data_IF_555899400709
#
_entry.id   IF_555899400709
#
_cell.length_a   1.000
_cell.length_b   1.000
_cell.length_c   1.000
_cell.angle_alpha   90.00
_cell.angle_beta   90.00
_cell.angle_gamma   90.00
#
_symmetry.space_group_name_H-M   'P 1'
#
loop_
_entity.id
_entity.type
_entity.pdbx_description
1 polymer ?
#
# COMPACT_ATOMS: atom_id res chain seq x y z
N UNK A 1 -0.41 8.71 18.64
CA UNK A 1 -1.64 8.29 17.99
C UNK A 1 -1.22 9.30 16.92
N UNK A 2 -1.46 10.26 17.11
CA UNK A 2 -0.72 10.80 15.18
C UNK A 2 -0.15 10.33 14.52
N UNK A 3 0.95 10.60 14.95
CA UNK A 3 2.20 9.59 13.54
C UNK A 3 1.94 8.32 13.33
N UNK A 4 1.43 7.30 13.79
CA UNK A 4 0.58 6.01 13.33
C UNK A 4 0.04 6.35 12.18
N UNK A 5 -1.17 7.51 12.40
CA UNK A 5 -1.75 7.88 11.37
C UNK A 5 -1.14 8.53 10.00
N UNK A 6 -0.64 9.63 10.20
CA UNK A 6 0.25 10.03 9.21
C UNK A 6 0.78 9.07 8.31
N UNK A 7 1.88 8.28 9.02
CA UNK A 7 2.90 6.86 8.19
C UNK A 7 1.50 6.37 6.93
N UNK A 8 0.54 5.91 8.07
CA UNK A 8 -0.58 5.13 7.32
C UNK A 8 -1.26 6.04 5.79
N UNK A 9 -1.34 7.67 6.24
CA UNK A 9 -1.91 8.34 5.02
C UNK A 9 -0.61 8.29 4.22
N UNK A 10 0.81 8.29 4.38
CA UNK A 10 2.17 8.27 3.39
C UNK A 10 1.81 7.39 2.62
N UNK A 11 1.96 6.25 2.93
CA UNK A 11 1.91 4.61 2.79
C UNK A 11 0.43 4.30 1.68
N UNK A 12 -0.66 4.44 2.38
CA UNK A 12 -1.53 5.15 1.21
C UNK A 12 -1.18 5.74 -0.09
N UNK A 13 -1.11 7.62 0.66
CA UNK A 13 -0.83 8.30 -0.69
C UNK A 13 0.52 7.52 -1.81
N UNK A 14 1.42 7.10 -1.42
CA UNK A 14 2.72 6.36 -2.05
C UNK A 14 2.40 5.35 -3.16
N UNK A 15 1.65 4.40 -2.54
CA UNK A 15 0.93 3.08 -3.11
C UNK A 15 -0.31 3.50 -4.13
N UNK A 16 -0.91 4.14 -3.73
CA UNK A 16 -2.07 4.96 -4.74
C UNK A 16 -1.19 5.45 -5.74
N UNK A 17 -0.45 6.35 -5.40
CA UNK A 17 -0.05 7.08 -7.08
C UNK A 17 0.80 5.94 -8.19
N UNK A 18 1.19 4.68 -7.07
CA UNK A 18 2.05 3.68 -7.60
C UNK A 18 1.24 3.03 -8.81
N UNK A 19 0.16 2.86 -7.69
CA UNK A 19 -0.76 2.22 -8.96
C UNK A 19 -1.69 2.94 -10.07
N UNK A 20 -1.67 4.33 -9.84
CA UNK A 20 -2.31 4.77 -10.78
C UNK A 20 -1.33 5.30 -11.48
N UNK A 21 -0.18 5.36 -11.46
CA UNK A 21 1.12 5.38 -12.24
C UNK A 21 1.44 4.22 -13.17
N UNK A 22 1.45 3.16 -12.48
CA UNK A 22 1.16 1.89 -13.42
C UNK A 22 0.33 1.90 -14.34
N UNK A 23 -1.07 1.68 -13.80
CA UNK A 23 -2.25 1.80 -15.29
C UNK A 23 -2.28 2.83 -15.83
N UNK A 24 -1.73 4.12 -15.65
CA UNK A 24 -1.63 5.24 -16.70
C UNK A 24 -0.16 4.57 -17.52
N UNK A 25 1.10 4.42 -17.04
CA UNK A 25 1.46 3.73 -18.45
C UNK A 25 1.62 2.59 -18.93
N UNK A 26 1.18 1.74 -18.70
CA UNK A 26 0.40 0.39 -19.37
C UNK A 26 -0.59 1.12 -20.57
N UNK A 27 -1.14 2.34 -20.16
CA UNK A 27 -2.31 2.68 -21.06
C UNK A 27 -1.56 3.11 -22.11
N UNK A 28 -0.26 3.81 -21.75
CA UNK A 28 0.26 4.42 -23.35
C UNK A 28 1.25 3.46 -24.07
N UNK A 29 0.62 2.33 -23.15
CA UNK A 29 1.64 1.37 -24.34
C UNK A 29 0.77 0.77 -25.91
N UNK A 30 -0.19 1.08 -25.81
CA UNK A 30 -1.27 1.28 -26.96
C UNK A 30 -1.71 0.05 -27.45
N UNK A 31 -1.37 -1.63 -26.81
CA UNK A 31 -2.45 -2.66 -26.64
C UNK A 31 -3.69 -2.55 -25.90
N UNK A 32 -4.36 -3.84 -25.47
CA UNK A 32 -5.47 -4.03 -24.75
C UNK A 32 -5.13 -4.73 -23.47
N UNK A 33 -4.48 -4.23 -22.58
CA UNK A 33 -3.76 -4.58 -21.61
C UNK A 33 -4.31 -4.12 -20.30
N UNK A 34 -5.27 -3.25 -20.21
CA UNK A 34 -6.01 -2.81 -19.16
C UNK A 34 -7.06 -4.17 -18.83
N UNK A 35 -7.47 -4.85 -19.88
CA UNK A 35 -8.44 -6.64 -19.61
C UNK A 35 -7.21 -7.82 -19.68
N UNK A 36 -5.78 -7.27 -19.52
CA UNK A 36 -4.89 -8.40 -18.91
C UNK A 36 -5.26 -8.98 -17.83
N UNK A 37 -5.12 -9.76 -17.09
CA UNK A 37 -5.54 -10.23 -15.97
C UNK A 37 -4.72 -10.35 -15.21
N UNK A 38 -3.31 -10.62 -15.87
CA UNK A 38 -2.13 -9.90 -14.82
C UNK A 38 -1.82 -8.37 -14.44
N UNK A 39 -2.55 -7.42 -15.38
CA UNK A 39 -2.33 -6.18 -14.99
C UNK A 39 -3.48 -5.56 -13.79
N UNK A 40 -4.60 -6.28 -14.38
CA UNK A 40 -6.41 -6.55 -13.16
C UNK A 40 -5.39 -7.02 -11.99
N UNK A 41 -4.83 -7.94 -11.70
CA UNK A 41 -4.11 -8.74 -10.45
C UNK A 41 -3.46 -7.56 -9.79
N UNK A 42 -2.49 -7.62 -10.79
CA UNK A 42 -1.26 -6.29 -9.70
C UNK A 42 -2.28 -5.15 -9.27
N UNK A 43 -2.52 -4.49 -10.07
CA UNK A 43 -3.57 -3.15 -9.65
C UNK A 43 -4.47 -3.42 -8.59
N UNK A 44 -4.96 -4.58 -8.33
CA UNK A 44 -6.04 -4.96 -7.61
C UNK A 44 -5.58 -5.45 -6.52
N UNK A 45 -4.18 -5.73 -6.00
CA UNK A 45 -3.63 -5.80 -5.17
C UNK A 45 -2.72 -4.68 -4.02
N UNK A 46 -2.36 -4.06 -5.32
CA UNK A 46 -1.66 -2.64 -5.32
C UNK A 46 -2.88 -1.55 -4.50
N UNK A 47 -3.96 -1.38 -5.20
CA UNK A 47 -4.75 -0.43 -4.61
C UNK A 47 -5.69 -1.33 -3.62
N UNK A 48 -5.90 -2.60 -3.35
CA UNK A 48 -6.07 -3.32 -1.84
C UNK A 48 -5.30 -3.05 -0.96
N UNK A 49 -4.05 -2.92 -1.09
CA UNK A 49 -2.86 -2.66 -0.02
C UNK A 49 -2.95 -0.97 -0.04
N UNK A 50 -3.42 -0.20 -0.76
CA UNK A 50 -3.41 1.25 -0.88
C UNK A 50 -4.80 1.56 0.08
N UNK A 51 -5.70 0.82 0.35
CA UNK A 51 -7.28 0.81 0.77
C UNK A 51 -7.01 0.53 1.95
N UNK A 52 -5.84 -0.63 2.19
CA UNK A 52 -6.04 -0.65 3.40
C UNK A 52 -4.91 0.11 4.55
N UNK A 53 -3.87 0.45 4.10
CA UNK A 53 -3.59 1.40 4.61
C UNK A 53 -4.18 3.28 5.18
N UNK A 54 -5.02 3.21 3.88
CA UNK A 54 -6.01 4.28 4.06
C UNK A 54 -7.01 4.15 5.20
N UNK A 55 -7.44 3.04 5.12
CA UNK A 55 -8.67 2.37 6.54
C UNK A 55 -7.64 2.92 7.64
N UNK A 56 -6.30 2.08 7.97
CA UNK A 56 -5.30 1.88 9.14
C UNK A 56 -5.15 4.12 9.58
N UNK A 57 -5.11 4.83 8.59
CA UNK A 57 -4.51 6.11 8.63
C UNK A 57 -6.35 6.58 9.80
N UNK A 58 -7.55 6.07 9.06
CA UNK A 58 -8.79 6.71 9.45
C UNK A 58 -9.08 6.23 10.57
N UNK A 59 -8.71 4.44 10.69
CA UNK A 59 -8.96 4.19 12.28
C UNK A 59 -8.76 4.62 13.51
N UNK A 60 -9.53 5.22 14.58
CA UNK A 60 -9.53 5.87 16.08
C UNK A 60 -8.73 4.75 16.85
N UNK A 61 -9.24 3.47 16.81
CA UNK A 61 -8.96 2.24 17.97
C UNK A 61 -7.56 1.55 17.78
N UNK A 62 -6.51 2.08 18.70
CA UNK A 62 -5.09 1.31 18.35
C UNK A 62 -5.52 -0.19 17.76
N UNK A 63 -6.01 -0.98 18.15
CA UNK A 63 -6.21 -2.39 17.55
C UNK A 63 -6.21 -2.80 16.09
N UNK A 64 -7.18 -2.26 15.71
CA UNK A 64 -7.76 -2.84 14.42
C UNK A 64 -7.32 -1.65 13.41
N UNK A 65 -6.17 -0.27 13.70
CA UNK A 65 -5.79 0.21 13.00
C UNK A 65 -4.32 -0.27 13.05
N UNK A 66 -3.67 -1.75 14.20
CA UNK A 66 -2.20 -1.96 13.88
C UNK A 66 -2.62 -2.96 12.91
N UNK A 67 -3.56 -3.85 13.09
CA UNK A 67 -3.81 -4.92 12.09
C UNK A 67 -3.92 -4.62 10.45
N UNK A 68 -5.00 -3.18 10.13
CA UNK A 68 -4.94 -3.10 9.17
C UNK A 68 -3.55 -2.42 8.42
N UNK A 69 -2.46 -1.74 9.38
CA UNK A 69 -1.44 -1.10 8.91
C UNK A 69 -0.33 -2.41 8.61
N UNK A 70 -1.00 -3.39 9.67
CA UNK A 70 0.50 -4.40 9.32
C UNK A 70 -0.46 -5.48 7.80
N UNK A 71 -1.51 -5.23 7.71
CA UNK A 71 -2.03 -6.17 6.26
C UNK A 71 -1.19 -5.46 5.42
N UNK A 72 -1.61 -3.82 5.35
CA UNK A 72 -0.98 -2.98 3.96
C UNK A 72 0.78 -3.21 4.23
N UNK A 73 1.17 -3.20 4.85
CA UNK A 73 2.90 -3.59 4.75
C UNK A 73 3.24 -4.84 4.53
N UNK A 74 2.73 -5.47 4.79
CA UNK A 74 2.76 -7.33 4.61
C UNK A 74 2.73 -7.70 2.99
N UNK A 75 1.66 -6.88 2.41
CA UNK A 75 1.11 -7.13 1.35
C UNK A 75 1.67 -6.14 -0.07
N UNK A 76 1.85 -4.70 0.65
CA UNK A 76 2.87 -3.95 -0.13
C UNK A 76 4.24 -4.16 -0.30
N UNK A 77 4.84 -4.97 0.70
CA UNK A 77 5.96 -5.59 0.56
C UNK A 77 6.56 -6.98 -0.02
N UNK A 78 5.61 -7.97 0.25
CA UNK A 78 5.80 -8.98 -0.98
C UNK A 78 5.72 -8.39 -2.66
N UNK A 79 4.33 -7.18 -2.64
CA UNK A 79 4.88 -6.55 -4.32
C UNK A 79 5.68 -6.07 -4.41
N UNK A 80 6.52 -5.02 -3.61
CA UNK A 80 7.48 -4.70 -3.39
C UNK A 80 8.85 -5.43 -3.73
N UNK A 81 8.78 -6.74 -3.23
CA UNK A 81 10.02 -7.84 -3.66
C UNK A 81 10.41 -8.24 -4.88
N UNK A 82 8.52 -8.61 -5.45
CA UNK A 82 8.24 -9.51 -6.86
C UNK A 82 8.32 -8.66 -7.85
N UNK A 83 8.00 -7.03 -7.69
CA UNK A 83 8.02 -5.98 -8.57
C UNK A 83 9.02 -5.28 -8.83
N UNK A 84 10.35 -5.62 -8.18
CA UNK A 84 11.69 -4.72 -7.33
C UNK A 84 12.06 -3.75 -8.63
N UNK A 85 12.47 -4.48 -9.79
CA UNK A 85 13.22 -3.91 -11.13
C UNK A 85 11.94 -3.00 -11.62
N UNK A 86 10.54 -2.59 -11.49
CA UNK A 86 9.79 -1.78 -12.17
C UNK A 86 9.06 -0.89 -11.07
N UNK A 87 7.77 -1.44 -10.58
CA UNK A 87 7.12 -0.88 -9.66
C UNK A 87 7.40 -0.76 -7.84
N UNK A 88 8.61 -1.62 -8.05
CA UNK A 88 8.74 -2.19 -6.64
C UNK A 88 9.18 -1.17 -5.40
N UNK A 89 10.19 -0.71 -5.79
CA UNK A 89 10.93 -0.13 -5.27
C UNK A 89 10.14 1.64 -4.51
N UNK A 90 9.40 1.33 -4.63
CA UNK A 90 8.29 2.83 -4.26
C UNK A 90 7.37 1.95 -3.50
N UNK A 91 6.68 0.56 -3.96
CA UNK A 91 5.92 0.15 -2.55
C UNK A 91 6.36 -0.98 -1.61
N UNK A 92 8.16 -0.82 -1.65
CA UNK A 92 8.99 -0.77 -0.37
C UNK A 92 9.14 0.07 0.80
N UNK A 93 8.71 1.23 -0.01
CA UNK A 93 8.96 2.77 0.77
C UNK A 93 7.34 2.69 1.48
N UNK A 94 6.30 2.15 0.88
CA UNK A 94 4.74 2.21 1.51
C UNK A 94 4.97 1.41 2.44
N UNK A 95 5.48 0.34 2.18
CA UNK A 95 5.10 -0.57 3.26
C UNK A 95 6.44 -0.65 4.49
N UNK A 96 7.09 -0.32 4.46
CA UNK A 96 8.03 0.93 5.19
C UNK A 96 7.25 1.61 6.59
N UNK A 97 6.70 2.34 5.40
CA UNK A 97 5.58 3.55 6.39
C UNK A 97 4.87 3.09 7.13
N UNK A 98 4.00 2.03 6.43
CA UNK A 98 2.63 0.94 7.01
C UNK A 98 3.53 0.27 7.96
N UNK A 99 4.71 -0.12 8.38
CA UNK A 99 4.79 -0.93 9.42
C UNK A 99 5.41 -0.02 10.34
N UNK A 100 5.92 0.92 9.92
CA UNK A 100 6.16 1.69 11.16
C UNK A 100 5.06 2.52 11.46
N UNK A 101 4.15 2.70 10.70
CA UNK A 101 2.10 2.91 11.72
C UNK A 101 2.08 1.87 12.41
N UNK A 102 1.88 0.72 12.15
CA UNK A 102 1.61 -0.51 12.76
C UNK A 102 2.31 -0.73 14.09
N UNK A 103 3.82 -0.31 13.74
CA UNK A 103 4.40 -0.22 15.20
C UNK A 103 4.56 0.56 16.09
N UNK A 104 3.73 1.84 15.62
CA UNK A 104 3.41 2.76 16.76
C UNK A 104 2.13 2.63 17.20
N UNK A 105 1.12 1.73 16.49
CA UNK A 105 0.40 1.61 17.10
C UNK A 105 -0.11 0.03 17.90
N UNK A 106 0.49 -0.55 17.92
CA UNK A 106 1.02 -1.70 18.74
C UNK A 106 1.33 -1.32 20.26
N UNK A 107 2.24 -0.33 20.23
CA UNK A 107 2.77 0.27 21.74
C UNK A 107 1.57 0.91 22.21
N UNK A 108 0.06 1.14 21.62
CA UNK A 108 -1.33 1.54 22.54
C UNK A 108 -2.56 0.64 22.39
N UNK A 109 -1.71 -0.66 22.43
CA UNK A 109 -2.75 -1.56 22.68
C UNK A 109 -1.94 -2.59 23.91
N UNK A 110 -1.17 -2.23 24.38
CA UNK A 110 -0.25 -3.08 25.68
C UNK A 110 -0.58 -2.18 26.56
#
# INVERSE_FOLDING_TARGET
MRRSRVLGALAAAIAGTVDVGYLWLIHQQGTEPLTDGRVVLVASLVGFGAAAAAAGAVTPRPRPRMSRLALASSLLMVLGVVGLFSIGLPLLVAAVFALGGAVIASRSVV
#
